data_IF_624918396456
#
_entry.id   IF_624918396456
#
_cell.length_a   1.000
_cell.length_b   1.000
_cell.length_c   1.000
_cell.angle_alpha   90.00
_cell.angle_beta   90.00
_cell.angle_gamma   90.00
#
_symmetry.space_group_name_H-M   'P 1'
#
loop_
_entity.id
_entity.type
_entity.pdbx_description
1 polymer ?
#
# COMPACT_ATOMS: atom_id res chain seq x y z
N UNK A 1 -12.04 -19.31 -5.87
CA UNK A 1 -11.74 -19.09 -4.09
C UNK A 1 -11.67 -17.54 -4.21
N UNK A 2 -13.00 -16.64 -3.33
CA UNK A 2 -12.74 -15.61 -3.56
C UNK A 2 -11.94 -15.19 -1.98
N UNK A 3 -10.76 -14.43 -2.02
CA UNK A 3 -10.15 -14.07 -1.24
C UNK A 3 -10.90 -12.36 -0.68
N UNK A 4 -10.90 -12.94 0.97
CA UNK A 4 -11.29 -11.54 1.73
C UNK A 4 -10.14 -10.28 1.16
N UNK A 5 -11.12 -9.10 0.84
CA UNK A 5 -10.16 -7.80 0.14
C UNK A 5 -10.75 -6.40 0.93
N UNK A 6 -10.10 -5.87 1.32
CA UNK A 6 -10.48 -4.66 1.92
C UNK A 6 -10.21 -3.35 0.92
N UNK A 7 -11.04 -2.45 0.63
CA UNK A 7 -10.54 -1.06 0.35
C UNK A 7 -10.35 -0.33 1.82
N UNK A 8 -9.15 0.38 1.73
CA UNK A 8 -8.98 1.87 2.91
C UNK A 8 -8.42 2.57 2.35
N UNK A 9 -8.70 4.24 2.79
CA UNK A 9 -7.71 5.47 3.17
C UNK A 9 -7.25 5.89 4.04
N UNK A 10 -5.95 5.15 4.03
CA UNK A 10 -4.84 5.98 5.04
C UNK A 10 -4.10 6.94 5.10
N UNK A 11 -4.27 7.56 6.07
CA UNK A 11 -2.64 8.73 6.16
C UNK A 11 -1.54 8.50 7.64
N UNK A 12 -1.18 8.66 6.97
CA UNK A 12 0.26 8.47 7.90
C UNK A 12 -0.03 9.01 9.20
N UNK A 13 0.40 8.22 10.33
CA UNK A 13 0.58 8.46 11.62
C UNK A 13 2.08 9.27 11.91
N UNK A 14 1.82 10.47 12.99
CA UNK A 14 2.95 10.76 13.32
C UNK A 14 4.01 12.31 12.64
N UNK A 15 4.85 12.83 12.57
CA UNK A 15 5.88 13.13 12.19
C UNK A 15 6.22 12.92 10.57
N UNK A 16 5.45 12.10 9.48
CA UNK A 16 5.79 11.71 8.33
C UNK A 16 5.76 12.69 7.67
N UNK A 17 7.36 13.48 7.24
CA UNK A 17 7.44 15.05 6.55
C UNK A 17 7.08 14.99 5.49
N UNK A 18 6.04 16.04 5.41
CA UNK A 18 5.19 16.66 4.00
C UNK A 18 6.17 15.74 2.86
N UNK A 19 5.76 15.01 1.58
CA UNK A 19 6.44 14.60 0.58
C UNK A 19 6.53 15.93 0.00
N UNK A 20 7.48 16.22 -0.82
CA UNK A 20 7.30 17.67 -1.42
C UNK A 20 6.94 16.79 -2.84
N UNK A 21 5.95 17.78 -3.76
CA UNK A 21 5.21 17.83 -4.72
C UNK A 21 5.99 17.07 -6.06
N UNK A 22 7.57 17.26 -5.70
CA UNK A 22 8.53 16.57 -6.76
C UNK A 22 8.79 15.05 -6.49
N UNK A 23 8.61 15.12 -5.14
CA UNK A 23 9.07 13.13 -4.80
C UNK A 23 7.37 12.14 -4.68
N UNK A 24 6.46 12.82 -4.53
CA UNK A 24 5.15 12.14 -5.41
C UNK A 24 4.75 12.03 -6.68
N UNK A 25 5.56 13.38 -7.57
CA UNK A 25 5.08 13.31 -8.77
C UNK A 25 6.41 12.12 -9.52
N UNK A 26 7.49 12.07 -8.69
CA UNK A 26 8.16 10.70 -9.28
C UNK A 26 7.40 9.43 -9.08
N UNK A 27 6.92 9.34 -7.53
CA UNK A 27 6.02 8.07 -7.43
C UNK A 27 4.87 8.08 -8.29
N UNK A 28 4.31 8.70 -8.68
CA UNK A 28 3.16 8.77 -9.73
C UNK A 28 3.54 8.60 -10.76
N UNK A 29 4.69 8.34 -11.07
CA UNK A 29 4.80 7.51 -12.82
C UNK A 29 4.80 6.65 -13.17
N UNK A 30 3.59 6.58 -13.58
CA UNK A 30 3.24 4.78 -13.91
C UNK A 30 3.90 4.66 -15.24
N UNK A 31 4.80 5.51 -16.10
CA UNK A 31 5.57 4.74 -17.10
C UNK A 31 6.14 3.67 -16.81
N UNK A 32 6.74 2.75 -18.07
CA UNK A 32 7.41 2.00 -18.08
C UNK A 32 8.73 2.11 -17.75
N UNK A 33 8.88 2.07 -16.17
CA UNK A 33 10.03 1.86 -15.95
C UNK A 33 9.96 2.99 -14.13
N UNK A 34 8.46 3.74 -13.96
CA UNK A 34 8.64 4.41 -12.76
C UNK A 34 8.78 3.34 -11.74
N UNK A 35 8.56 3.95 -10.11
CA UNK A 35 8.84 3.33 -8.95
C UNK A 35 7.14 2.84 -8.84
N UNK A 36 6.38 3.23 -8.91
CA UNK A 36 4.86 2.44 -8.53
C UNK A 36 4.72 1.50 -8.70
N UNK A 37 5.74 0.56 -9.45
CA UNK A 37 5.79 -0.84 -9.76
C UNK A 37 5.87 -1.79 -8.50
N UNK A 38 7.07 -0.97 -8.23
CA UNK A 38 8.06 -1.72 -7.13
C UNK A 38 7.25 -0.97 -5.69
N UNK A 39 6.71 -0.17 -5.64
CA UNK A 39 5.82 0.48 -4.36
C UNK A 39 4.81 -0.27 -4.56
N UNK A 40 3.64 -0.52 -5.69
CA UNK A 40 2.88 -1.69 -5.20
C UNK A 40 3.42 -2.91 -4.80
N UNK A 41 4.26 -3.29 -5.52
CA UNK A 41 4.39 -4.99 -4.61
C UNK A 41 5.58 -4.95 -3.61
N UNK A 42 6.01 -3.94 -2.95
CA UNK A 42 6.51 -3.96 -2.06
C UNK A 42 5.57 -3.60 -0.79
N UNK A 43 4.50 -3.17 -0.98
CA UNK A 43 3.08 -2.56 -0.26
C UNK A 43 2.13 -3.86 -0.06
N UNK A 44 2.04 -5.11 -0.95
CA UNK A 44 0.95 -6.07 -1.47
C UNK A 44 1.90 -6.73 -0.15
N UNK A 45 3.37 -6.92 0.00
CA UNK A 45 4.09 -7.66 0.13
C UNK A 45 4.00 -7.33 2.04
N UNK A 46 3.91 -6.09 2.67
CA UNK A 46 3.48 -5.51 3.96
C UNK A 46 2.04 -5.90 4.13
N UNK A 47 0.95 -5.69 3.05
CA UNK A 47 -0.43 -5.91 3.63
C UNK A 47 -0.17 -7.53 3.53
N UNK A 48 0.59 -8.59 2.94
CA UNK A 48 0.32 -9.99 3.19
C UNK A 48 1.16 -10.35 4.47
N UNK A 49 1.86 -9.47 5.03
CA UNK A 49 2.58 -9.92 6.14
C UNK A 49 1.76 -11.10 7.32
N UNK A 50 2.56 -12.18 7.26
CA UNK A 50 1.45 -13.32 8.02
C UNK A 50 0.44 -14.27 7.60
N UNK A 51 1.07 -14.12 6.46
CA UNK A 51 0.01 -15.18 5.42
C UNK A 51 1.07 -16.27 5.56
N UNK A 52 0.59 -17.48 5.10
CA UNK A 52 1.70 -18.80 4.58
C UNK A 52 2.03 -18.55 2.82
N UNK A 53 1.45 -17.78 2.15
CA UNK A 53 1.58 -17.91 0.91
C UNK A 53 3.26 -17.41 0.98
N UNK A 54 4.35 -18.42 0.65
CA UNK A 54 5.38 -18.00 0.01
C UNK A 54 6.27 -18.07 -1.02
N UNK A 55 5.27 -18.22 -1.75
CA UNK A 55 5.45 -17.94 -3.46
C UNK A 55 4.73 -16.29 -4.03
N UNK A 56 5.82 -15.05 -4.08
CA UNK A 56 5.37 -14.25 -4.58
C UNK A 56 4.73 -13.94 -5.97
N UNK A 57 5.02 -14.76 -6.47
CA UNK A 57 4.11 -14.65 -8.37
C UNK A 57 2.43 -14.86 -7.74
N UNK A 58 2.36 -16.69 -6.73
CA UNK A 58 0.70 -16.87 -6.06
C UNK A 58 0.30 -15.42 -5.72
N UNK A 59 1.16 -14.81 -5.18
CA UNK A 59 0.44 -12.96 -4.24
C UNK A 59 -0.10 -12.18 -5.26
N UNK A 60 0.66 -12.21 -6.37
CA UNK A 60 0.35 -11.32 -7.33
C UNK A 60 -0.92 -11.92 -7.85
N UNK A 61 -0.54 -13.37 -8.38
CA UNK A 61 -1.76 -13.94 -9.01
C UNK A 61 -3.34 -13.84 -7.95
N UNK A 62 -3.12 -13.94 -6.99
CA UNK A 62 -4.29 -13.77 -6.16
C UNK A 62 -4.52 -12.47 -5.82
N UNK A 63 -3.62 -11.35 -5.46
CA UNK A 63 -4.19 -10.05 -5.37
C UNK A 63 -3.64 -9.53 -6.98
N UNK A 64 -4.54 -9.54 -8.01
CA UNK A 64 -4.02 -8.91 -8.90
C UNK A 64 -5.07 -7.88 -9.38
N UNK A 65 -6.20 -7.62 -8.68
CA UNK A 65 -7.15 -6.05 -8.19
C UNK A 65 -6.35 -5.45 -7.35
N UNK A 66 -4.83 -6.28 -6.66
CA UNK A 66 -5.26 -5.17 -5.52
C UNK A 66 -4.65 -3.56 -6.15
N UNK A 67 -4.11 -2.37 -5.73
CA UNK A 67 -3.70 -1.39 -6.35
C UNK A 67 -3.56 -0.26 -5.13
N UNK A 68 -3.04 0.85 -5.29
CA UNK A 68 -2.17 1.24 -4.31
C UNK A 68 -1.93 2.85 -4.64
N UNK A 69 -2.48 3.91 -4.17
CA UNK A 69 -2.33 5.28 -5.38
C UNK A 69 -1.98 6.38 -3.95
N UNK A 70 -1.00 7.14 -4.23
CA UNK A 70 -0.67 8.11 -3.62
C UNK A 70 -1.97 9.70 -3.56
N UNK A 71 -3.09 10.02 -2.81
CA UNK A 71 -3.86 10.75 -2.95
C UNK A 71 -3.21 12.76 -2.57
N UNK A 72 -2.70 13.20 -2.98
CA UNK A 72 -2.41 14.78 -2.11
C UNK A 72 -3.61 15.05 -1.48
N UNK A 73 -3.26 16.28 -0.91
CA UNK A 73 -4.36 16.40 -0.14
C UNK A 73 -3.74 17.70 0.79
N UNK A 74 -4.56 18.92 1.05
CA UNK A 74 -4.40 20.11 1.83
C UNK A 74 -2.89 19.95 3.16
N UNK A 75 -3.14 19.05 3.71
CA UNK A 75 -2.90 18.34 4.95
C UNK A 75 -1.79 17.41 4.51
N UNK A 76 -0.98 17.15 3.62
CA UNK A 76 -0.07 16.09 3.10
C UNK A 76 -0.95 15.12 2.09
N UNK A 77 -0.04 13.73 2.32
CA UNK A 77 -0.92 12.71 1.67
C UNK A 77 -1.62 11.58 2.35
N UNK A 78 -2.48 11.12 1.83
CA UNK A 78 -2.80 9.68 1.91
C UNK A 78 -2.98 8.57 0.85
N UNK A 79 -2.60 7.77 1.46
CA UNK A 79 -2.74 5.95 0.32
C UNK A 79 -4.25 5.38 0.59
N UNK A 80 -4.53 5.94 -0.87
CA UNK A 80 -6.38 4.97 -1.43
C UNK A 80 -5.53 3.51 -1.85
N UNK A 81 -5.93 2.67 -1.01
CA UNK A 81 -5.42 1.27 -0.95
C UNK A 81 -6.88 0.41 -1.53
N UNK A 82 -6.61 0.15 -2.32
CA UNK A 82 -7.59 -0.76 -3.14
C UNK A 82 -7.61 -2.64 -3.05
N UNK A 83 -8.51 -3.48 -3.14
CA UNK A 83 -8.00 -4.99 -3.09
C UNK A 83 -7.08 -4.97 -2.21
N UNK A 84 -6.74 -4.65 -0.77
CA UNK A 84 -6.21 -5.16 0.05
C UNK A 84 -6.34 -6.63 0.93
N UNK A 85 -5.77 -7.23 1.17
CA UNK A 85 -5.35 -8.74 1.93
C UNK A 85 -6.35 -8.22 3.59
N UNK A 86 -7.03 -8.96 3.65
CA UNK A 86 -8.10 -8.40 4.85
C UNK A 86 -7.31 -9.11 5.99
N UNK A 87 -6.37 -10.09 5.93
CA UNK A 87 -5.72 -10.82 7.32
C UNK A 87 -4.71 -9.56 7.22
N UNK A 88 -4.58 -8.04 6.75
CA UNK A 88 -4.01 -7.04 7.27
C UNK A 88 -4.87 -5.68 8.23
N UNK A 89 -6.06 -6.34 8.23
CA UNK A 89 -7.04 -5.90 9.13
C UNK A 89 -7.91 -6.56 10.79
N UNK A 90 -8.08 -5.89 11.45
CA UNK A 90 -8.67 -6.54 12.92
C UNK A 90 -9.73 -5.66 13.14
N UNK A 91 -11.06 -6.20 12.95
CA UNK A 91 -12.63 -5.37 13.22
C UNK A 91 -12.65 -4.19 11.98
N UNK A 92 -12.12 -3.90 11.30
CA UNK A 92 -12.03 -3.34 9.91
C UNK A 92 -10.68 -2.24 10.15
N UNK A 93 -10.30 -2.26 10.87
CA UNK A 93 -9.22 -1.50 11.45
C UNK A 93 -7.67 -2.23 10.77
N UNK A 94 -6.77 -1.22 10.23
CA UNK A 94 -5.26 -1.89 9.82
C UNK A 94 -4.68 -2.24 10.81
N UNK A 95 -3.79 -3.19 10.76
CA UNK A 95 -2.96 -3.34 12.02
C UNK A 95 -2.08 -2.08 12.25
N UNK A 96 -1.60 -1.37 13.38
CA UNK A 96 -0.79 -0.48 13.13
C UNK A 96 0.69 -0.56 12.80
N UNK A 97 1.11 -2.29 13.26
CA UNK A 97 2.10 -2.52 12.52
C UNK A 97 2.36 -2.40 10.88
N UNK A 98 1.26 -2.82 10.49
CA UNK A 98 1.18 -2.60 8.91
C UNK A 98 0.98 -1.40 8.55
N UNK A 99 0.92 -0.83 8.79
CA UNK A 99 0.10 0.89 8.71
C UNK A 99 1.55 1.31 8.74
N UNK A 100 2.37 1.24 9.70
CA UNK A 100 3.79 1.56 10.02
C UNK A 100 4.36 1.77 9.04
N UNK A 101 4.93 0.23 8.73
CA UNK A 101 5.68 -0.23 7.47
C UNK A 101 5.21 0.09 5.87
N UNK A 102 3.96 0.39 5.42
CA UNK A 102 3.45 0.69 4.63
C UNK A 102 4.10 2.04 4.16
N UNK A 103 4.14 3.66 5.56
CA UNK A 103 4.78 4.86 5.19
C UNK A 103 6.41 4.29 5.01
N UNK A 104 6.94 3.61 5.95
CA UNK A 104 8.39 3.16 6.17
C UNK A 104 8.68 2.57 4.72
N UNK A 105 7.85 1.91 3.66
CA UNK A 105 8.42 1.57 2.46
C UNK A 105 8.36 2.68 1.04
N UNK A 106 7.58 3.96 1.64
CA UNK A 106 7.27 5.04 1.09
C UNK A 106 8.57 5.89 0.92
N UNK A 107 9.25 5.90 2.24
CA UNK A 107 10.05 7.05 2.74
C UNK A 107 11.62 6.40 1.89
#
# INVERSE_FOLDING_TARGET
MNYEVVDTLISPEGRLEVLSKAEVAKLLDTSQGGLYSVFRKCALAVLNCGSSIDDGKELLERYSSFDISILQRERGIKLDIRGAPAIAFVDGKMIKGIHEHLFAVLR
#
